data_IF_567393181165
#
_entry.id   IF_567393181165
#
_cell.length_a   1.000
_cell.length_b   1.000
_cell.length_c   1.000
_cell.angle_alpha   90.00
_cell.angle_beta   90.00
_cell.angle_gamma   90.00
#
_symmetry.space_group_name_H-M   'P 1'
#
loop_
_entity.id
_entity.type
_entity.pdbx_description
1 polymer ?
#
# COMPACT_ATOMS: atom_id res chain seq x y z
N UNK A 1 -13.74 18.90 -28.03
CA UNK A 1 -12.68 19.46 -26.99
C UNK A 1 -12.47 18.54 -26.31
N UNK A 2 -10.99 18.15 -27.15
CA UNK A 2 -9.83 17.38 -26.40
C UNK A 2 -9.41 18.17 -25.27
N UNK A 3 -9.65 17.34 -24.27
CA UNK A 3 -9.13 17.10 -22.62
C UNK A 3 -7.72 16.78 -22.85
N UNK A 4 -6.41 16.97 -22.48
CA UNK A 4 -5.15 16.15 -22.45
C UNK A 4 -5.16 15.82 -21.13
N UNK A 5 -4.65 14.42 -21.74
CA UNK A 5 -4.14 12.91 -20.26
C UNK A 5 -2.88 13.83 -19.99
N UNK A 6 -2.21 14.13 -18.86
CA UNK A 6 -1.30 14.49 -18.86
C UNK A 6 -0.23 13.04 -18.26
N UNK A 7 0.86 12.83 -18.73
CA UNK A 7 1.56 11.68 -18.53
C UNK A 7 2.36 11.07 -17.36
N UNK A 8 1.74 10.65 -16.86
CA UNK A 8 2.60 9.94 -15.19
C UNK A 8 3.62 9.23 -15.35
N UNK A 9 4.76 10.59 -15.59
CA UNK A 9 6.16 10.25 -16.12
C UNK A 9 6.67 9.13 -14.40
N UNK A 10 6.61 7.61 -14.80
CA UNK A 10 7.57 7.27 -13.35
C UNK A 10 8.87 6.18 -14.34
N UNK A 11 9.91 7.50 -14.06
CA UNK A 11 11.55 6.63 -14.28
C UNK A 11 12.26 5.98 -13.10
N UNK A 12 11.53 4.67 -13.19
CA UNK A 12 12.37 3.51 -12.90
C UNK A 12 13.66 3.15 -12.84
N UNK A 13 14.69 3.91 -11.79
CA UNK A 13 15.92 3.72 -12.30
C UNK A 13 16.41 2.32 -11.41
N UNK A 14 16.87 1.17 -11.89
CA UNK A 14 16.86 -0.07 -11.00
C UNK A 14 18.11 0.36 -10.13
N UNK A 15 18.44 -0.58 -9.05
CA UNK A 15 19.58 -0.88 -8.50
C UNK A 15 19.80 -1.75 -7.52
N UNK A 16 19.82 -2.70 -8.16
CA UNK A 16 20.70 -3.99 -7.35
C UNK A 16 20.07 -4.69 -6.54
N UNK A 17 19.71 -5.95 -6.91
CA UNK A 17 19.48 -7.06 -5.68
C UNK A 17 20.15 -8.67 -6.12
N UNK A 18 21.05 -8.48 -6.42
CA UNK A 18 21.70 -10.18 -6.91
C UNK A 18 21.08 -11.00 -6.60
N UNK A 19 20.50 -12.38 -7.70
CA UNK A 19 20.51 -13.09 -7.49
C UNK A 19 19.96 -13.74 -8.61
N UNK A 20 20.81 -14.39 -9.37
CA UNK A 20 20.45 -15.37 -10.47
C UNK A 20 19.37 -16.00 -10.61
N UNK A 21 18.41 -15.90 -10.32
CA UNK A 21 16.92 -16.63 -10.63
C UNK A 21 16.01 -16.24 -11.92
N UNK A 22 15.38 -17.07 -12.30
CA UNK A 22 14.71 -17.20 -13.57
C UNK A 22 14.01 -15.76 -13.99
N UNK A 23 14.64 -15.02 -15.52
CA UNK A 23 13.85 -13.83 -15.79
C UNK A 23 12.53 -14.12 -15.66
N UNK A 24 11.45 -14.71 -16.08
CA UNK A 24 10.62 -15.52 -15.98
C UNK A 24 9.68 -15.32 -15.01
N UNK A 25 10.32 -15.76 -13.88
CA UNK A 25 9.81 -15.50 -12.17
C UNK A 25 9.61 -13.63 -12.07
N UNK A 26 10.77 -13.32 -12.31
CA UNK A 26 10.96 -11.95 -11.85
C UNK A 26 10.09 -10.73 -12.71
N UNK A 27 9.05 -11.18 -13.89
CA UNK A 27 8.54 -10.42 -14.48
C UNK A 27 7.10 -10.46 -14.30
N UNK A 28 6.80 -11.86 -13.85
CA UNK A 28 5.69 -12.38 -12.86
C UNK A 28 5.03 -11.70 -11.37
N UNK A 29 6.27 -11.33 -11.07
CA UNK A 29 6.32 -11.04 -9.51
C UNK A 29 6.29 -9.69 -9.83
N UNK A 30 6.73 -8.95 -10.87
CA UNK A 30 6.50 -7.65 -10.84
C UNK A 30 5.40 -6.74 -11.00
N UNK A 31 4.47 -7.94 -12.28
CA UNK A 31 3.47 -7.48 -12.58
C UNK A 31 1.98 -7.69 -11.58
N UNK A 32 2.42 -8.94 -10.37
CA UNK A 32 2.13 -9.03 -9.23
C UNK A 32 1.95 -7.93 -8.51
N UNK A 33 2.91 -7.75 -8.23
CA UNK A 33 3.31 -6.36 -6.95
C UNK A 33 2.91 -5.02 -7.57
N UNK A 34 2.53 -4.85 -9.12
CA UNK A 34 2.26 -3.73 -9.52
C UNK A 34 0.82 -3.49 -9.39
N UNK A 35 -0.27 -5.00 -9.55
CA UNK A 35 -1.20 -4.77 -9.59
C UNK A 35 -2.30 -4.51 -8.33
N UNK A 36 -1.39 -5.22 -7.19
CA UNK A 36 -1.50 -5.12 -5.88
C UNK A 36 -1.28 -3.39 -5.42
N UNK A 37 -0.50 -3.26 -5.81
CA UNK A 37 -0.09 -1.91 -5.53
C UNK A 37 -1.13 -1.13 -5.55
N UNK A 38 -1.82 -0.81 -7.48
CA UNK A 38 -2.84 -0.62 -7.58
C UNK A 38 -4.25 -0.83 -6.82
N UNK A 39 -4.36 -1.98 -6.57
CA UNK A 39 -5.66 -2.17 -5.63
C UNK A 39 -5.62 -1.38 -4.56
N UNK A 40 -4.07 -1.83 -3.93
CA UNK A 40 -3.98 -0.68 -2.27
C UNK A 40 -4.40 0.81 -2.65
N UNK A 41 -3.72 1.17 -3.89
CA UNK A 41 -4.15 2.96 -4.35
C UNK A 41 -5.53 3.16 -4.19
N UNK A 42 -6.46 2.18 -4.90
CA UNK A 42 -8.02 2.32 -4.86
C UNK A 42 -8.70 2.51 -3.76
N UNK A 43 -7.91 1.66 -2.76
CA UNK A 43 -8.89 1.14 -1.68
C UNK A 43 -8.59 2.68 -0.73
N UNK A 44 -7.06 3.20 -1.05
CA UNK A 44 -6.88 4.46 0.17
C UNK A 44 -7.27 5.74 -0.34
N UNK A 45 -7.44 5.77 -1.84
CA UNK A 45 -8.49 6.63 -2.32
C UNK A 45 -10.20 6.79 -2.24
N UNK A 46 -10.59 5.48 -1.99
CA UNK A 46 -12.05 5.36 -1.43
C UNK A 46 -11.99 5.70 0.15
N UNK A 47 -11.29 5.75 0.44
CA UNK A 47 -10.84 5.72 1.76
C UNK A 47 -11.10 7.14 2.29
N UNK A 48 -10.45 8.20 1.43
CA UNK A 48 -9.64 9.46 1.79
C UNK A 48 -11.00 10.24 1.91
N UNK A 49 -12.20 9.92 1.05
CA UNK A 49 -13.38 10.74 1.63
C UNK A 49 -14.68 9.96 2.46
N UNK A 50 -14.24 8.84 2.64
CA UNK A 50 -15.56 7.94 3.07
C UNK A 50 -14.79 8.07 4.95
N UNK A 51 -13.33 7.51 4.97
CA UNK A 51 -12.93 7.12 6.71
C UNK A 51 -12.09 8.15 7.07
N UNK A 52 -11.18 9.10 6.00
CA UNK A 52 -10.14 10.00 6.35
C UNK A 52 -10.67 10.96 6.44
N UNK A 53 -11.97 11.57 5.90
CA UNK A 53 -12.31 12.66 5.81
C UNK A 53 -11.54 13.85 5.32
N UNK A 54 -10.40 13.80 4.17
CA UNK A 54 -9.68 14.85 4.30
C UNK A 54 -9.63 14.98 2.31
N UNK A 55 -8.50 16.11 2.07
CA UNK A 55 -8.56 16.89 1.34
C UNK A 55 -7.62 16.60 0.36
N UNK A 56 -6.56 15.52 0.74
CA UNK A 56 -5.56 15.30 0.17
C UNK A 56 -4.94 14.10 0.81
N UNK A 57 -4.51 13.08 0.33
CA UNK A 57 -3.25 11.91 0.85
C UNK A 57 -2.06 11.48 0.09
N UNK A 58 -1.26 12.28 1.00
CA UNK A 58 0.52 11.78 0.35
C UNK A 58 0.90 10.88 0.54
N UNK A 59 1.81 10.19 -0.41
CA UNK A 59 2.41 9.03 0.10
C UNK A 59 3.95 8.79 -0.50
N UNK A 60 4.77 8.20 0.21
CA UNK A 60 6.03 8.35 -0.43
C UNK A 60 6.04 7.35 -1.87
N UNK A 61 6.50 7.93 -2.65
CA UNK A 61 6.59 6.84 -3.95
C UNK A 61 6.88 5.47 -4.60
N UNK A 62 7.15 5.04 -3.18
CA UNK A 62 7.91 3.79 -2.98
C UNK A 62 6.96 3.08 -2.32
N UNK A 63 6.14 3.44 -1.24
CA UNK A 63 5.49 3.22 0.16
C UNK A 63 4.92 1.58 -0.55
N UNK A 64 4.02 1.86 -1.65
CA UNK A 64 2.70 0.62 -2.15
C UNK A 64 3.67 -0.34 -2.76
N UNK A 65 4.26 -0.31 -3.40
CA UNK A 65 5.09 -1.05 -4.18
C UNK A 65 5.64 -2.17 -3.09
N UNK A 66 6.33 -1.26 -2.07
CA UNK A 66 7.25 -2.47 -1.23
C UNK A 66 6.28 -3.27 -0.13
N UNK A 67 4.77 -2.23 -0.16
CA UNK A 67 3.79 -2.83 0.77
C UNK A 67 3.20 -4.48 -0.08
N UNK A 68 3.25 -4.10 -1.77
CA UNK A 68 2.62 -5.40 -2.27
C UNK A 68 3.78 -6.33 -2.49
N UNK A 69 4.77 -5.86 -2.51
CA UNK A 69 6.08 -7.10 -2.64
C UNK A 69 6.15 -8.00 -1.23
N UNK A 70 5.70 -6.95 0.32
CA UNK A 70 6.08 -7.57 1.20
C UNK A 70 4.80 -8.31 1.45
N UNK A 71 3.70 -7.80 1.17
CA UNK A 71 2.55 -9.39 1.06
C UNK A 71 2.93 -10.45 0.30
N UNK A 72 2.94 -9.89 -0.87
CA UNK A 72 3.68 -11.48 -1.70
C UNK A 72 4.56 -12.30 -1.08
N UNK A 73 5.34 -11.66 -0.75
CA UNK A 73 6.45 -12.53 0.21
C UNK A 73 5.74 -13.45 1.15
N UNK A 74 4.98 -12.67 2.16
CA UNK A 74 4.21 -13.75 3.30
C UNK A 74 3.43 -14.18 2.85
N UNK A 75 2.65 -14.07 1.38
CA UNK A 75 1.75 -15.15 1.29
C UNK A 75 2.47 -16.67 0.12
N UNK A 76 3.87 -16.57 0.42
CA UNK A 76 4.12 -17.52 -0.55
C UNK A 76 4.19 -19.13 0.53
N UNK A 77 4.48 -18.99 1.62
CA UNK A 77 3.87 -20.20 2.01
C UNK A 77 2.66 -20.36 2.38
N UNK A 78 1.63 -19.53 2.49
CA UNK A 78 0.57 -19.96 2.69
C UNK A 78 -0.70 -20.88 1.45
N UNK A 79 -1.00 -21.58 2.01
CA UNK A 79 -2.11 -22.24 1.36
C UNK A 79 -3.26 -20.78 0.01
N UNK A 80 -3.23 -21.59 -1.17
CA UNK A 80 -3.56 -20.45 -1.74
C UNK A 80 -2.81 -19.39 -2.42
N UNK A 81 -1.52 -19.21 -1.75
CA UNK A 81 -0.75 -18.33 -1.99
C UNK A 81 -1.29 -16.48 -1.98
N UNK A 82 -1.26 -15.82 -2.69
CA UNK A 82 -1.94 -14.59 -2.45
C UNK A 82 -3.38 -14.39 -2.57
N UNK A 83 -3.74 -15.27 -3.56
CA UNK A 83 -5.27 -15.90 -3.53
C UNK A 83 -5.98 -16.09 -2.33
N UNK A 84 -5.37 -16.92 -1.59
CA UNK A 84 -5.43 -16.69 -0.35
C UNK A 84 -6.04 -15.97 1.12
N UNK A 85 -5.30 -14.56 0.44
CA UNK A 85 -5.12 -13.32 1.57
C UNK A 85 -6.40 -12.70 1.49
N UNK A 86 -6.80 -12.54 2.46
CA UNK A 86 -7.45 -10.57 2.59
C UNK A 86 -6.49 -9.82 3.45
N UNK A 87 -6.40 -8.92 2.75
CA UNK A 87 -5.38 -7.58 2.88
C UNK A 87 -6.67 -6.49 3.68
N UNK A 88 -6.27 -6.26 5.23
CA UNK A 88 -7.31 -5.33 5.41
C UNK A 88 -6.01 -4.12 5.82
N UNK A 89 -7.04 -3.10 5.53
CA UNK A 89 -5.80 -1.76 5.46
C UNK A 89 -6.35 -0.77 6.31
N UNK A 90 -5.08 -0.48 7.54
CA UNK A 90 -5.20 0.16 8.86
C UNK A 90 -5.06 1.25 8.42
N UNK A 91 -5.44 2.60 8.89
CA UNK A 91 -4.59 4.05 9.75
C UNK A 91 -4.72 3.97 10.71
N UNK A 92 -3.39 4.45 11.23
CA UNK A 92 -2.98 4.85 12.61
C UNK A 92 -2.26 6.04 13.00
N UNK A 93 -3.00 7.02 13.23
CA UNK A 93 -3.08 8.33 14.28
C UNK A 93 -2.37 8.67 15.54
N UNK A 94 -2.41 9.52 15.98
CA UNK A 94 -1.81 9.97 17.16
C UNK A 94 -3.26 9.88 18.43
N UNK A 95 -4.37 9.00 17.94
CA UNK A 95 -5.65 9.43 18.42
C UNK A 95 -6.03 8.21 18.75
N UNK A 96 -6.05 7.22 17.22
CA UNK A 96 -7.15 5.93 16.90
C UNK A 96 -5.57 5.12 15.72
N UNK A 97 -6.34 4.10 15.74
CA UNK A 97 -6.38 2.82 14.73
C UNK A 97 -7.16 2.26 14.54
N UNK A 98 -7.76 2.45 12.91
CA UNK A 98 -8.77 2.08 12.52
C UNK A 98 -8.75 1.59 10.78
N UNK A 99 -9.43 0.60 11.09
CA UNK A 99 -9.45 0.12 9.61
C UNK A 99 -10.18 1.24 8.60
N UNK A 100 -9.47 0.96 7.43
CA UNK A 100 -9.89 2.25 6.51
C UNK A 100 -10.32 1.34 4.82
N UNK A 101 -9.88 0.06 5.11
CA UNK A 101 -10.13 -0.31 3.53
C UNK A 101 -10.12 -2.00 3.51
N UNK A 102 -10.49 -2.60 2.65
CA UNK A 102 -10.36 -4.10 2.38
C UNK A 102 -9.98 -4.65 1.24
N UNK A 103 -8.66 -5.24 0.83
CA UNK A 103 -8.32 -6.11 -0.60
C UNK A 103 -8.36 -7.43 -0.49
N UNK A 104 -9.82 -7.83 -0.93
CA UNK A 104 -9.75 -9.52 -1.20
C UNK A 104 -9.29 -9.52 -2.44
N UNK A 105 -7.81 -10.69 -2.10
CA UNK A 105 -6.62 -10.44 -3.40
C UNK A 105 -7.48 -11.48 -4.32
N UNK A 106 -8.53 -12.11 -4.36
CA UNK A 106 -9.04 -13.11 -5.16
C UNK A 106 -10.44 -13.13 -4.41
N UNK A 107 -11.67 -12.73 -5.27
CA UNK A 107 -12.73 -12.73 -5.01
C UNK A 107 -13.55 -14.22 -4.94
N UNK A 108 -13.21 -15.47 -5.47
CA UNK A 108 -13.59 -16.85 -5.90
C UNK A 108 -12.51 -17.64 -5.32
N UNK A 109 -11.48 -17.18 -4.47
CA UNK A 109 -10.92 -18.08 -3.46
C UNK A 109 -11.40 -17.36 -1.91
N UNK A 110 -11.21 -18.65 -1.64
CA UNK A 110 -11.66 -19.03 0.27
C UNK A 110 -10.63 -17.94 0.66
N UNK A 111 -10.11 -17.27 2.01
CA UNK A 111 -9.01 -16.66 2.73
C UNK A 111 -8.90 -17.62 3.08
N UNK A 112 -7.49 -18.11 3.34
CA UNK A 112 -6.91 -19.11 4.17
C UNK A 112 -6.02 -17.79 5.37
N UNK A 113 -5.77 -17.29 5.03
CA UNK A 113 -4.90 -15.88 6.09
C UNK A 113 -5.39 -14.60 5.80
N UNK A 114 -5.40 -14.25 6.72
CA UNK A 114 -5.23 -12.68 6.79
C UNK A 114 -3.80 -11.75 6.85
N UNK A 115 -3.82 -10.64 6.33
CA UNK A 115 -2.87 -9.45 6.25
C UNK A 115 -3.29 -8.61 7.27
N UNK A 116 -2.73 -7.85 8.13
CA UNK A 116 -3.05 -6.24 8.98
C UNK A 116 -2.31 -5.66 8.15
N UNK A 117 -2.10 -4.60 7.25
CA UNK A 117 -1.52 -3.28 6.48
C UNK A 117 -1.45 -2.36 7.68
N UNK A 118 -0.80 -1.67 8.41
CA UNK A 118 -1.32 -0.60 8.89
C UNK A 118 -0.24 0.56 8.34
N UNK A 119 -0.90 1.44 7.86
CA UNK A 119 -0.27 3.02 7.22
C UNK A 119 -0.10 3.90 8.86
N UNK A 120 0.73 4.50 8.90
CA UNK A 120 0.96 5.42 10.00
C UNK A 120 1.11 7.14 9.34
N UNK A 121 0.54 7.95 10.39
CA UNK A 121 0.86 9.53 9.63
C UNK A 121 2.09 9.93 10.11
N UNK A 122 2.24 10.61 9.21
CA UNK A 122 3.76 10.73 9.28
C UNK A 122 3.75 12.47 10.39
N UNK A 123 4.47 12.42 11.68
CA UNK A 123 4.79 13.50 11.97
C UNK A 123 4.97 14.40 11.74
N UNK A 124 3.89 15.66 12.32
CA UNK A 124 3.82 17.19 12.10
C UNK A 124 5.32 17.58 12.15
N UNK A 125 6.43 17.65 12.73
CA UNK A 125 7.75 17.87 13.12
C UNK A 125 8.47 17.58 11.47
N UNK A 126 8.53 16.07 11.14
CA UNK A 126 8.80 15.73 9.96
C UNK A 126 8.79 16.52 8.81
N UNK A 127 7.01 16.79 8.75
CA UNK A 127 6.18 17.36 7.55
C UNK A 127 6.68 18.69 7.21
N UNK A 128 6.58 19.42 8.46
CA UNK A 128 6.95 20.76 8.53
C UNK A 128 8.75 21.03 7.90
N UNK A 129 9.42 20.01 8.01
CA UNK A 129 10.58 20.19 7.31
C UNK A 129 11.14 19.55 5.39
N UNK A 130 9.64 18.79 5.29
CA UNK A 130 9.92 18.65 3.89
C UNK A 130 8.77 19.56 3.11
N UNK A 131 8.08 20.44 3.47
CA UNK A 131 7.51 21.20 2.89
C UNK A 131 7.54 22.83 2.83
N UNK A 132 7.44 23.08 2.09
CA UNK A 132 7.81 24.77 1.64
C UNK A 132 6.58 25.36 2.66
N UNK A 133 6.93 26.80 3.39
CA UNK A 133 5.97 26.97 4.46
C UNK A 133 5.01 27.74 3.45
N UNK A 134 4.97 28.20 1.87
CA UNK A 134 4.02 28.55 1.30
C UNK A 134 2.80 27.88 0.56
N UNK A 135 3.06 26.41 1.41
CA UNK A 135 2.08 25.51 0.83
C UNK A 135 1.45 25.03 2.24
N UNK A 136 1.53 25.65 3.44
CA UNK A 136 0.88 25.70 4.18
C UNK A 136 -0.56 25.54 4.90
N UNK A 137 -1.34 26.60 3.89
CA UNK A 137 -2.36 26.64 4.07
C UNK A 137 -2.95 25.59 3.07
N UNK A 138 -2.58 24.69 2.21
CA UNK A 138 -3.08 24.06 1.56
C UNK A 138 -3.37 22.75 2.42
N UNK A 139 -1.88 22.55 3.29
CA UNK A 139 -1.98 21.24 3.68
C UNK A 139 -2.77 21.03 5.30
N UNK A 140 -3.94 22.19 5.17
CA UNK A 140 -4.83 21.37 6.17
C UNK A 140 -5.52 20.71 6.65
N UNK A 141 -6.08 20.26 5.17
CA UNK A 141 -6.56 19.47 5.03
C UNK A 141 -5.56 17.74 4.71
N UNK A 142 -4.70 18.07 4.56
CA UNK A 142 -3.98 17.05 3.73
C UNK A 142 -3.46 16.01 5.17
N UNK A 143 -3.37 14.64 4.77
CA UNK A 143 -2.79 13.35 5.63
C UNK A 143 -1.62 12.99 4.78
N UNK A 144 -0.44 13.34 5.42
CA UNK A 144 0.93 12.44 4.72
C UNK A 144 1.09 11.17 5.73
N UNK A 145 1.47 10.60 4.93
CA UNK A 145 1.45 8.85 5.08
C UNK A 145 3.04 8.43 5.35
N UNK A 146 3.33 8.17 6.36
CA UNK A 146 4.90 7.31 6.40
C UNK A 146 5.09 6.36 5.68
N UNK A 147 6.32 6.43 5.09
CA UNK A 147 7.03 5.25 4.29
C UNK A 147 7.37 4.23 5.56
N UNK A 148 7.11 4.62 6.20
CA UNK A 148 6.87 3.28 7.59
C UNK A 148 5.87 2.93 7.43
N UNK A 149 5.51 1.10 7.75
CA UNK A 149 4.36 0.44 7.74
C UNK A 149 4.39 -0.94 8.39
N UNK A 150 3.39 -1.30 9.74
CA UNK A 150 3.32 -3.17 9.86
C UNK A 150 2.64 -4.32 8.90
N UNK A 151 3.31 -5.07 8.53
CA UNK A 151 2.38 -6.30 8.47
C UNK A 151 2.33 -7.05 9.71
N UNK A 152 1.23 -7.62 9.86
CA UNK A 152 0.44 -8.99 10.97
C UNK A 152 0.21 -9.66 9.67
N UNK A 153 0.22 -10.95 10.02
CA UNK A 153 -0.60 -12.18 9.22
C UNK A 153 -0.81 -13.12 10.43
N UNK A 154 -2.22 -13.23 10.29
CA UNK A 154 -2.95 -14.27 10.79
C UNK A 154 -3.69 -15.00 9.83
N UNK A 155 -3.19 -16.64 10.43
CA UNK A 155 -3.70 -17.84 9.85
C UNK A 155 -5.05 -18.10 10.29
N UNK A 156 -5.54 -18.13 9.05
CA UNK A 156 -7.23 -18.92 9.28
C UNK A 156 -7.60 -20.51 9.48
N UNK A 157 -6.09 -21.14 9.77
CA UNK A 157 -6.48 -22.10 9.66
C UNK A 157 -5.20 -23.14 11.15
N UNK A 158 -5.84 -24.46 11.81
CA UNK A 158 -5.05 -25.40 12.89
C UNK A 158 -3.76 -25.02 12.19
N UNK A 159 -2.47 -24.82 13.02
CA UNK A 159 -1.02 -25.28 12.67
C UNK A 159 -1.26 -26.43 13.28
N UNK A 160 -1.01 -27.52 12.77
CA UNK A 160 -0.81 -28.97 12.96
C UNK A 160 0.40 -29.27 13.46
#
# INVERSE_FOLDING_TARGET
MEVLTYPVITDFTNKNFSRVHDVTEEVEDTVACQLLALQIEQELRAAKSAELSCGEVLLPADLLPRVACSVLCMAVDEPCGIRGCTLYINFESERECRKIGTVKCDPNTVSTFELSLTLRRESRRTWTTLIPQFLMNLTRSTIMISSRFTLDKKKLYRSG
#
